data_IF_909805396278
#
_entry.id   IF_909805396278
#
_cell.length_a   1.000
_cell.length_b   1.000
_cell.length_c   1.000
_cell.angle_alpha   90.00
_cell.angle_beta   90.00
_cell.angle_gamma   90.00
#
_symmetry.space_group_name_H-M   'P 1'
#
loop_
_entity.id
_entity.type
_entity.pdbx_description
1 polymer ?
#
# COMPACT_ATOMS: atom_id res chain seq x y z
N UNK A 1 32.72 -67.33 77.20
CA UNK A 1 32.40 -65.93 76.43
C UNK A 1 31.50 -64.98 76.88
N UNK A 2 32.79 -64.48 76.61
CA UNK A 2 32.00 -62.77 77.88
C UNK A 2 31.15 -62.34 76.97
N UNK A 3 29.92 -62.26 77.68
CA UNK A 3 28.40 -61.17 76.72
C UNK A 3 29.01 -59.83 77.27
N UNK A 4 30.30 -59.54 77.81
CA UNK A 4 30.24 -57.86 77.99
C UNK A 4 31.24 -57.46 77.22
N UNK A 5 31.92 -58.25 76.24
CA UNK A 5 33.11 -57.87 75.08
C UNK A 5 31.96 -57.09 74.24
N UNK A 6 30.81 -57.26 73.88
CA UNK A 6 29.42 -57.04 72.76
C UNK A 6 29.01 -56.09 73.25
N UNK A 7 28.71 -55.18 74.89
CA UNK A 7 27.99 -54.59 74.75
C UNK A 7 28.67 -52.87 74.79
N UNK A 8 30.17 -52.83 74.86
CA UNK A 8 30.45 -51.83 74.50
C UNK A 8 30.24 -51.47 73.22
N UNK A 9 30.69 -51.71 72.15
CA UNK A 9 30.80 -51.29 71.05
C UNK A 9 29.55 -51.70 70.69
N UNK A 10 28.31 -52.08 71.10
CA UNK A 10 26.87 -51.88 70.81
C UNK A 10 26.22 -50.56 71.29
N UNK A 11 26.80 -50.13 72.31
CA UNK A 11 26.75 -49.18 73.22
C UNK A 11 27.25 -47.59 72.07
N UNK A 12 28.03 -47.49 71.94
CA UNK A 12 29.02 -46.57 71.03
C UNK A 12 27.69 -46.66 69.57
N UNK A 13 28.04 -47.96 68.79
CA UNK A 13 27.55 -47.63 67.35
C UNK A 13 25.84 -47.48 67.38
N UNK A 14 25.44 -47.83 67.99
CA UNK A 14 23.71 -47.65 68.18
C UNK A 14 23.17 -46.29 68.22
N UNK A 15 24.18 -44.98 69.03
CA UNK A 15 23.59 -44.05 69.00
C UNK A 15 23.77 -42.83 67.14
N UNK A 16 25.41 -43.65 67.41
CA UNK A 16 25.63 -43.42 66.37
C UNK A 16 24.82 -43.42 65.17
N UNK A 17 24.52 -44.55 64.79
CA UNK A 17 23.62 -45.39 63.63
C UNK A 17 22.12 -44.43 63.49
N UNK A 18 21.90 -44.00 64.98
CA UNK A 18 20.49 -43.17 64.92
C UNK A 18 20.97 -42.00 64.82
N UNK A 19 21.64 -41.31 65.20
CA UNK A 19 22.25 -39.92 64.42
C UNK A 19 22.58 -39.63 63.01
N UNK A 20 23.01 -40.88 62.59
CA UNK A 20 23.56 -40.90 61.14
C UNK A 20 22.13 -40.87 60.40
N UNK A 21 21.38 -41.75 60.40
CA UNK A 21 19.91 -41.98 59.89
C UNK A 21 18.97 -40.46 60.26
N UNK A 22 18.93 -39.93 61.11
CA UNK A 22 18.09 -38.70 61.08
C UNK A 22 18.74 -37.50 60.76
N UNK A 23 20.31 -37.80 60.43
CA UNK A 23 20.77 -36.30 59.64
C UNK A 23 20.52 -36.61 58.04
N UNK A 24 20.72 -38.24 57.85
CA UNK A 24 20.19 -38.50 56.41
C UNK A 24 19.04 -38.05 56.18
N UNK A 25 17.79 -38.15 57.07
CA UNK A 25 16.55 -37.95 57.09
C UNK A 25 16.45 -36.29 57.16
N UNK A 26 16.97 -35.56 57.90
CA UNK A 26 16.63 -34.13 57.71
C UNK A 26 17.39 -33.47 56.52
N UNK A 27 18.38 -34.03 55.73
CA UNK A 27 19.11 -33.46 54.76
C UNK A 27 17.88 -33.62 53.47
N UNK A 28 17.33 -35.30 53.53
CA UNK A 28 16.51 -35.68 52.52
C UNK A 28 15.47 -34.31 52.13
N UNK A 29 14.56 -34.34 53.89
CA UNK A 29 13.31 -33.36 53.71
C UNK A 29 13.82 -32.10 53.07
N UNK A 30 15.26 -32.01 53.33
CA UNK A 30 15.57 -30.45 52.78
C UNK A 30 15.75 -30.40 51.57
N UNK A 31 16.41 -31.56 51.10
CA UNK A 31 16.58 -31.69 49.33
C UNK A 31 15.15 -31.53 48.66
N UNK A 32 13.88 -32.61 49.17
CA UNK A 32 12.89 -32.13 48.77
C UNK A 32 12.08 -31.42 48.93
N UNK A 33 12.06 -30.39 49.88
CA UNK A 33 11.54 -28.70 50.12
C UNK A 33 12.20 -27.83 48.77
N UNK A 34 13.57 -27.53 48.95
CA UNK A 34 13.97 -27.19 48.13
C UNK A 34 14.24 -27.52 46.71
N UNK A 35 13.96 -28.56 45.92
CA UNK A 35 13.52 -29.05 44.88
C UNK A 35 12.10 -29.07 44.45
N UNK A 36 11.13 -29.17 45.44
CA UNK A 36 9.58 -28.96 45.20
C UNK A 36 9.72 -26.87 44.67
N UNK A 37 10.19 -26.36 45.74
CA UNK A 37 10.54 -24.82 45.82
C UNK A 37 11.08 -24.32 44.06
N UNK A 38 12.04 -25.11 43.80
CA UNK A 38 12.72 -24.99 42.73
C UNK A 38 11.36 -24.99 41.45
N UNK A 39 10.71 -26.55 41.31
CA UNK A 39 10.00 -26.58 40.60
C UNK A 39 8.42 -25.92 40.30
N UNK A 40 8.43 -25.06 41.61
CA UNK A 40 7.20 -24.53 41.73
C UNK A 40 7.57 -22.71 40.79
N UNK A 41 8.65 -22.78 41.24
CA UNK A 41 9.26 -21.71 40.63
C UNK A 41 9.32 -21.33 38.94
N UNK A 42 10.02 -22.62 38.67
CA UNK A 42 10.38 -22.62 37.10
C UNK A 42 8.93 -22.94 36.67
N UNK A 43 7.65 -23.76 36.69
CA UNK A 43 6.74 -23.60 36.64
C UNK A 43 5.98 -22.52 36.51
N UNK A 44 5.68 -21.49 37.71
CA UNK A 44 5.60 -20.36 37.27
C UNK A 44 6.21 -19.24 36.55
N UNK A 45 7.23 -18.92 36.45
CA UNK A 45 8.09 -18.35 35.14
C UNK A 45 8.01 -19.32 33.99
N UNK A 46 7.24 -20.40 34.02
CA UNK A 46 7.73 -20.69 32.33
C UNK A 46 5.82 -20.40 32.08
N UNK A 47 4.81 -20.15 32.73
CA UNK A 47 3.72 -20.22 32.67
C UNK A 47 3.31 -18.64 32.49
N UNK A 48 3.91 -17.86 33.22
CA UNK A 48 3.97 -16.45 33.17
C UNK A 48 4.91 -15.79 31.63
N UNK A 49 5.99 -16.86 30.91
CA UNK A 49 6.32 -16.43 29.67
C UNK A 49 5.65 -16.55 29.10
N UNK A 50 4.87 -17.60 29.03
CA UNK A 50 4.09 -18.63 27.73
C UNK A 50 2.38 -17.57 27.31
N UNK A 51 2.10 -16.77 29.07
CA UNK A 51 1.25 -16.05 28.73
C UNK A 51 1.43 -14.46 28.31
N UNK A 52 2.71 -14.15 28.58
CA UNK A 52 3.52 -12.83 28.31
C UNK A 52 3.41 -13.09 26.71
N UNK A 53 3.76 -14.09 25.92
CA UNK A 53 3.83 -14.76 24.32
C UNK A 53 2.85 -14.69 23.62
N UNK A 54 1.89 -15.59 24.47
CA UNK A 54 0.29 -15.47 23.65
C UNK A 54 -0.05 -14.03 24.03
N UNK A 55 0.12 -13.29 24.74
CA UNK A 55 -0.33 -11.57 24.53
C UNK A 55 0.12 -10.87 23.71
N UNK A 56 1.32 -11.14 23.26
CA UNK A 56 2.26 -10.28 22.22
C UNK A 56 1.68 -10.81 20.91
N UNK A 57 1.66 -12.14 20.50
CA UNK A 57 1.01 -12.55 19.62
C UNK A 57 0.19 -12.08 19.09
N UNK A 58 -0.99 -12.26 19.77
CA UNK A 58 -2.22 -11.50 19.46
C UNK A 58 -1.96 -10.08 19.11
N UNK A 59 -1.44 -9.40 20.16
CA UNK A 59 -1.40 -8.36 19.70
C UNK A 59 -0.36 -7.42 18.20
N UNK A 60 0.24 -8.65 17.33
CA UNK A 60 1.13 -8.14 16.57
C UNK A 60 0.00 -8.93 15.55
N UNK A 61 -1.12 -10.28 15.81
CA UNK A 61 -1.76 -10.44 15.06
C UNK A 61 -3.10 -10.01 14.54
N UNK A 62 -3.85 -9.41 15.52
CA UNK A 62 -4.95 -8.19 15.60
C UNK A 62 -4.75 -6.82 15.41
N UNK A 63 -3.04 -6.20 15.19
CA UNK A 63 -2.99 -5.24 14.18
C UNK A 63 -2.95 -4.75 12.87
N UNK A 64 -3.57 -3.51 12.73
CA UNK A 64 -4.27 -3.29 11.89
C UNK A 64 -2.86 -3.56 10.39
N UNK A 65 -1.91 -2.63 11.08
CA UNK A 65 -0.94 -2.65 9.76
C UNK A 65 -0.28 -4.26 9.44
N UNK A 66 -0.30 -4.28 8.75
CA UNK A 66 0.34 -5.42 7.93
C UNK A 66 2.15 -5.44 8.30
N UNK A 67 2.29 -6.68 8.95
CA UNK A 67 3.31 -7.05 9.77
C UNK A 67 4.57 -7.79 9.14
N UNK A 68 5.79 -8.24 8.20
CA UNK A 68 6.58 -8.90 7.42
C UNK A 68 7.87 -9.07 7.84
N UNK A 69 7.92 -9.76 7.78
CA UNK A 69 10.09 -10.16 8.50
C UNK A 69 10.10 -11.19 7.16
N UNK A 70 10.87 -11.07 6.32
CA UNK A 70 11.87 -11.58 5.71
C UNK A 70 13.29 -11.28 6.10
N UNK A 71 14.00 -12.75 5.73
CA UNK A 71 15.62 -13.12 5.63
C UNK A 71 16.00 -14.13 4.11
N UNK A 72 17.05 -13.55 3.78
CA UNK A 72 17.98 -13.62 2.86
C UNK A 72 16.49 -14.33 1.63
N UNK A 73 16.17 -13.18 1.45
CA UNK A 73 15.23 -12.97 0.46
C UNK A 73 13.82 -13.47 1.02
N UNK A 74 13.48 -14.60 1.20
CA UNK A 74 12.28 -15.51 1.66
C UNK A 74 11.27 -14.58 2.63
N UNK A 75 10.02 -14.69 2.24
CA UNK A 75 9.36 -14.38 4.12
C UNK A 75 9.54 -15.50 4.88
N UNK A 76 9.71 -15.25 6.09
CA UNK A 76 9.50 -16.16 7.72
C UNK A 76 8.57 -15.49 8.38
N UNK A 77 7.82 -14.59 8.14
CA UNK A 77 6.62 -14.43 9.03
C UNK A 77 5.71 -13.42 8.51
N UNK A 78 4.46 -13.29 8.58
CA UNK A 78 3.26 -12.39 8.12
C UNK A 78 2.05 -12.46 9.16
N UNK A 79 1.82 -11.35 9.41
CA UNK A 79 0.70 -11.01 10.53
C UNK A 79 -0.29 -11.22 9.20
N UNK A 80 -2.09 -11.57 10.20
CA UNK A 80 -2.94 -11.86 9.08
C UNK A 80 -3.34 -10.16 8.59
N UNK A 81 -2.83 -9.10 9.22
CA UNK A 81 -2.98 -8.15 8.35
C UNK A 81 -2.50 -7.98 7.04
N UNK A 82 -1.33 -8.39 6.63
CA UNK A 82 -0.01 -8.62 5.59
C UNK A 82 -0.38 -9.92 4.92
N UNK A 83 -1.22 -10.83 5.44
CA UNK A 83 -1.61 -11.88 4.32
C UNK A 83 -3.12 -11.26 3.68
N UNK A 84 -3.96 -10.68 4.22
CA UNK A 84 -4.81 -10.09 3.64
C UNK A 84 -4.73 -9.31 2.82
N UNK A 85 -3.42 -8.59 2.88
CA UNK A 85 -3.34 -7.11 2.27
C UNK A 85 -2.65 -7.76 0.78
N UNK A 86 -1.72 -8.53 1.08
CA UNK A 86 -1.80 -9.48 -0.32
C UNK A 86 -1.89 -10.70 -0.80
N UNK A 87 -3.52 -10.85 -0.41
CA UNK A 87 -3.90 -11.96 -0.86
C UNK A 87 -3.79 -13.60 -0.36
N UNK A 88 -2.48 -13.82 0.66
CA UNK A 88 -2.28 -15.10 0.88
C UNK A 88 -3.68 -15.39 2.23
N UNK A 89 -3.70 -17.34 1.39
CA UNK A 89 -4.75 -18.21 2.32
C UNK A 89 -4.33 -17.78 3.47
N UNK A 90 -3.07 -18.16 4.01
CA UNK A 90 -2.03 -18.39 5.37
C UNK A 90 -0.85 -18.45 5.21
N UNK A 91 -0.66 -18.12 6.57
CA UNK A 91 0.93 -17.99 6.79
C UNK A 91 1.72 -19.36 5.77
N UNK A 92 1.19 -20.37 5.71
CA UNK A 92 1.80 -21.65 5.12
C UNK A 92 1.78 -21.31 3.66
N UNK A 93 1.13 -20.47 3.05
CA UNK A 93 1.74 -19.94 1.49
C UNK A 93 2.67 -18.94 1.53
N UNK A 94 2.05 -18.11 2.10
CA UNK A 94 2.96 -16.95 2.54
C UNK A 94 4.65 -17.21 3.02
N UNK A 95 4.98 -17.89 4.08
CA UNK A 95 6.04 -18.16 4.61
C UNK A 95 7.14 -18.89 3.20
N UNK A 96 8.23 -18.85 3.04
CA UNK A 96 9.34 -19.30 2.10
C UNK A 96 8.58 -18.64 0.84
N UNK A 97 7.92 -17.75 0.46
CA UNK A 97 7.84 -17.19 -1.02
C UNK A 97 8.99 -16.30 -0.78
N UNK A 98 9.89 -15.70 -2.29
CA UNK A 98 10.40 -14.35 -2.08
C UNK A 98 9.44 -13.75 -1.83
N UNK A 99 9.86 -12.31 -1.09
CA UNK A 99 9.33 -11.00 -0.77
C UNK A 99 9.18 -9.92 -2.08
N UNK A 100 10.04 -10.23 -2.77
CA UNK A 100 10.61 -9.04 -4.22
C UNK A 100 8.75 -9.38 -4.94
N UNK A 101 8.77 -10.62 -4.84
CA UNK A 101 7.36 -10.96 -5.40
C UNK A 101 6.35 -9.68 -5.23
N UNK A 102 6.24 -9.35 -3.99
CA UNK A 102 5.45 -8.38 -3.42
C UNK A 102 5.24 -7.24 -3.85
N UNK A 103 6.63 -6.68 -4.70
CA UNK A 103 6.85 -5.35 -5.28
C UNK A 103 6.63 -5.33 -6.57
N UNK A 104 5.95 -4.62 -6.97
CA UNK A 104 5.63 -4.07 -7.99
C UNK A 104 7.74 -3.77 -9.14
N UNK A 105 7.37 -4.10 -9.91
CA UNK A 105 9.12 -4.49 -10.88
C UNK A 105 9.80 -3.17 -10.93
N UNK A 106 9.29 -2.10 -11.06
CA UNK A 106 10.03 -0.67 -10.76
C UNK A 106 10.55 -0.65 -9.63
N UNK A 107 10.13 -0.69 -8.62
CA UNK A 107 10.43 -0.44 -7.19
C UNK A 107 11.30 -1.54 -6.80
N UNK A 108 11.62 -2.74 -7.36
CA UNK A 108 12.32 -3.67 -6.63
C UNK A 108 13.78 -3.30 -6.57
N UNK A 109 14.32 -2.92 -7.86
CA UNK A 109 15.89 -2.38 -7.53
C UNK A 109 16.57 -1.71 -6.22
N UNK A 110 15.44 -0.33 -6.36
CA UNK A 110 15.49 0.29 -4.97
C UNK A 110 15.42 -0.24 -4.00
N UNK A 111 14.26 -0.83 -3.74
CA UNK A 111 13.96 -1.38 -2.04
C UNK A 111 15.28 -2.59 -1.78
N UNK A 112 15.46 -3.14 -2.90
CA UNK A 112 16.48 -4.38 -2.50
C UNK A 112 18.12 -3.49 -2.14
N UNK A 113 18.24 -2.31 -2.51
CA UNK A 113 18.96 -1.78 -2.75
C UNK A 113 19.66 -0.77 -1.46
N UNK A 114 18.24 -0.16 -0.60
CA UNK A 114 18.07 -0.41 0.57
C UNK A 114 18.14 -0.77 1.65
N UNK A 115 17.63 -2.33 1.19
CA UNK A 115 17.76 -3.25 2.48
C UNK A 115 18.94 -3.73 2.91
N UNK A 116 19.74 -4.30 1.47
CA UNK A 116 21.22 -4.57 1.67
C UNK A 116 21.39 -3.58 2.30
N UNK A 117 21.79 -2.23 1.90
CA UNK A 117 22.49 -0.96 2.81
C UNK A 117 22.05 -0.91 4.38
N UNK A 118 20.95 -1.10 4.64
CA UNK A 118 20.45 -1.31 5.61
C UNK A 118 21.00 -2.38 6.70
N UNK A 119 21.36 -3.75 6.07
CA UNK A 119 21.41 -4.55 6.24
C UNK A 119 23.34 -4.80 6.93
N UNK A 120 23.72 -3.76 6.27
CA UNK A 120 25.30 -3.34 6.12
C UNK A 120 25.59 -2.42 7.28
N UNK A 121 24.26 -1.68 7.78
CA UNK A 121 24.55 -1.01 9.60
C UNK A 121 24.37 0.32 8.41
N UNK A 122 24.60 0.79 7.06
CA UNK A 122 23.79 2.19 6.64
C UNK A 122 23.11 3.06 6.97
N UNK A 123 22.91 4.21 7.00
CA UNK A 123 21.81 4.93 6.93
C UNK A 123 21.22 5.29 5.68
N UNK A 124 19.95 4.63 5.82
CA UNK A 124 18.42 4.65 4.87
C UNK A 124 17.59 5.13 5.26
N UNK A 125 16.57 5.87 4.46
CA UNK A 125 15.33 6.18 4.89
C UNK A 125 14.25 4.69 5.46
N UNK A 126 14.02 4.95 6.45
CA UNK A 126 12.91 3.92 7.40
C UNK A 126 11.62 3.39 6.98
N UNK A 127 11.27 4.69 6.37
CA UNK A 127 9.82 4.74 5.75
C UNK A 127 10.14 4.96 4.00
N UNK A 128 8.88 4.05 3.58
CA UNK A 128 8.87 4.54 1.78
C UNK A 128 7.61 4.62 1.28
N UNK A 129 6.84 4.93 0.57
CA UNK A 129 6.18 4.85 0.33
C UNK A 129 6.20 4.11 -1.54
N UNK A 130 5.88 2.81 -1.98
CA UNK A 130 5.48 2.07 -3.18
C UNK A 130 4.94 1.36 -3.50
N UNK A 131 4.59 1.04 -4.59
CA UNK A 131 3.82 0.19 -5.34
C UNK A 131 4.09 -1.05 -5.15
N UNK A 132 3.13 -2.13 -4.51
CA UNK A 132 3.22 -3.45 -4.30
C UNK A 132 2.40 -4.42 -5.25
N UNK A 133 2.40 -5.46 -5.22
CA UNK A 133 1.55 -6.26 -5.97
C UNK A 133 0.89 -7.25 -4.90
N UNK A 134 -0.33 -7.62 -5.09
CA UNK A 134 -1.13 -8.64 -4.76
C UNK A 134 -1.13 -10.17 -4.86
N UNK A 135 -1.16 -11.15 -5.31
CA UNK A 135 -1.42 -12.30 -5.82
C UNK A 135 -2.10 -12.46 -6.76
N UNK A 136 -2.93 -11.70 -7.14
CA UNK A 136 -4.22 -11.68 -7.55
C UNK A 136 -3.52 -10.90 -9.27
N UNK A 137 -2.25 -10.18 -9.12
CA UNK A 137 -1.36 -9.70 -9.83
C UNK A 137 -2.15 -7.98 -9.55
N UNK A 138 -2.91 -7.49 -9.38
CA UNK A 138 -3.88 -6.05 -8.63
C UNK A 138 -2.41 -5.23 -8.39
N UNK A 139 -2.28 -4.31 -8.59
CA UNK A 139 -1.39 -3.28 -7.79
C UNK A 139 -2.04 -2.48 -6.41
N UNK A 140 -1.44 -1.95 -5.78
CA UNK A 140 -1.78 -0.84 -4.45
C UNK A 140 -0.59 -0.02 -4.09
N UNK A 141 -0.84 0.62 -3.21
CA UNK A 141 -0.02 1.32 -2.97
C UNK A 141 0.40 1.25 -1.31
N UNK A 142 1.33 0.84 -0.76
CA UNK A 142 1.70 1.12 0.38
C UNK A 142 2.76 1.78 1.68
N UNK A 143 2.53 2.07 2.09
CA UNK A 143 3.49 3.13 2.94
C UNK A 143 4.09 1.98 4.04
N UNK A 144 5.51 1.53 4.05
CA UNK A 144 6.03 0.50 4.60
C UNK A 144 7.32 1.29 5.90
N UNK A 145 7.42 1.04 6.65
CA UNK A 145 8.96 1.34 7.45
C UNK A 145 9.43 -0.12 8.05
N UNK A 146 10.60 0.13 7.70
CA UNK A 146 11.62 -1.28 7.72
C UNK A 146 12.77 -1.17 8.71
N UNK A 147 12.91 -2.28 9.63
CA UNK A 147 14.07 -2.01 10.83
C UNK A 147 14.45 -3.34 10.39
N UNK A 148 15.95 -3.54 11.08
CA UNK A 148 16.69 -4.68 11.23
C UNK A 148 16.59 -5.10 12.74
N UNK A 149 16.20 -6.24 12.52
CA UNK A 149 16.13 -7.22 13.73
C UNK A 149 16.41 -8.59 13.47
N UNK A 150 16.87 -9.09 15.14
CA UNK A 150 17.29 -10.74 14.87
C UNK A 150 16.29 -11.91 14.67
N UNK A 151 16.25 -13.02 14.10
CA UNK A 151 15.22 -13.76 14.20
C UNK A 151 16.11 -14.84 13.72
N UNK A 152 15.68 -15.90 14.08
CA UNK A 152 15.79 -17.39 13.78
C UNK A 152 17.91 -17.51 14.06
N UNK A 153 18.24 -16.47 14.47
CA UNK A 153 20.10 -16.63 15.12
C UNK A 153 20.02 -16.17 13.83
N UNK A 154 19.91 -15.12 13.35
CA UNK A 154 20.48 -14.01 12.27
C UNK A 154 20.04 -12.12 11.84
N UNK A 155 20.58 -11.47 11.09
CA UNK A 155 19.45 -10.54 10.76
C UNK A 155 19.01 -10.58 10.05
N UNK A 156 17.45 -9.82 10.24
CA UNK A 156 16.49 -10.20 9.72
C UNK A 156 16.00 -8.97 9.16
N UNK A 157 14.91 -8.38 8.27
CA UNK A 157 14.70 -7.27 7.95
C UNK A 157 12.70 -7.22 8.15
N UNK A 158 12.78 -6.60 9.22
CA UNK A 158 10.89 -6.12 9.75
C UNK A 158 10.35 -5.31 9.47
N UNK A 159 9.18 -5.52 8.28
CA UNK A 159 8.79 -4.42 7.73
C UNK A 159 7.42 -4.00 8.15
N UNK A 160 6.97 -2.85 8.64
CA UNK A 160 5.47 -2.40 9.08
C UNK A 160 4.44 -1.98 7.92
N UNK A 161 3.68 -2.07 7.08
CA UNK A 161 3.13 -1.27 6.68
C UNK A 161 1.21 -1.27 6.04
N UNK A 162 0.86 -0.29 5.74
CA UNK A 162 -0.20 0.23 5.37
C UNK A 162 -0.79 0.65 4.19
N UNK A 163 -1.56 -0.01 3.42
CA UNK A 163 -2.61 0.68 2.47
C UNK A 163 -3.09 1.36 2.21
N UNK A 164 -2.13 2.53 1.27
CA UNK A 164 -2.22 4.00 1.14
C UNK A 164 -3.44 4.21 -0.42
N UNK A 165 -3.74 3.25 -0.95
CA UNK A 165 -4.13 3.77 -2.55
C UNK A 165 -5.81 4.59 -2.20
N UNK A 166 -6.47 4.01 -0.84
CA UNK A 166 -7.14 5.45 -0.75
C UNK A 166 -7.19 6.97 -0.80
N UNK A 167 -6.02 6.83 0.02
CA UNK A 167 -5.01 8.28 -0.06
C UNK A 167 -4.81 9.12 -0.71
N UNK A 168 -3.79 8.00 -1.60
CA UNK A 168 -3.38 8.25 -3.44
C UNK A 168 -4.07 8.97 -4.58
N UNK A 169 -5.64 7.87 -3.97
CA UNK A 169 -6.82 8.50 -4.84
C UNK A 169 -7.40 9.92 -5.16
N UNK A 170 -7.49 9.86 -3.25
CA UNK A 170 -7.83 10.91 -2.86
C UNK A 170 -7.09 12.30 -3.21
N UNK A 171 -6.01 12.17 -2.99
CA UNK A 171 -4.77 13.50 -3.47
C UNK A 171 -5.04 13.62 -5.19
N UNK A 172 -4.64 12.18 -5.93
CA UNK A 172 -4.77 12.67 -6.95
C UNK A 172 -6.17 13.45 -7.77
N UNK A 173 -7.31 12.96 -6.99
CA UNK A 173 -8.82 13.67 -7.37
C UNK A 173 -8.42 15.48 -7.35
N UNK A 174 -7.68 15.57 -5.66
CA UNK A 174 -8.08 17.30 -5.65
C UNK A 174 -6.98 17.66 -6.25
N UNK A 175 -5.56 17.37 -6.69
CA UNK A 175 -4.81 17.73 -7.60
C UNK A 175 -5.52 18.14 -8.86
N UNK A 176 -6.19 16.93 -9.19
CA UNK A 176 -7.13 17.19 -10.77
C UNK A 176 -8.06 18.38 -10.32
N UNK A 177 -8.71 18.50 -9.44
CA UNK A 177 -9.58 19.29 -9.12
C UNK A 177 -9.63 20.88 -9.23
N UNK A 178 -8.90 21.24 -8.37
CA UNK A 178 -7.53 22.20 -8.60
C UNK A 178 -7.32 22.54 -10.06
N UNK A 179 -6.55 21.72 -10.32
CA UNK A 179 -6.17 22.14 -11.59
C UNK A 179 -7.09 22.52 -12.68
N UNK A 180 -8.59 21.97 -12.74
CA UNK A 180 -9.60 21.97 -13.36
C UNK A 180 -10.15 23.80 -13.04
N UNK A 181 -10.33 23.81 -11.94
CA UNK A 181 -10.41 24.92 -10.90
C UNK A 181 -9.47 26.43 -11.63
N UNK A 182 -8.50 26.23 -11.43
CA UNK A 182 -7.30 26.98 -11.71
C UNK A 182 -7.46 27.26 -13.42
N UNK A 183 -7.82 26.50 -14.40
CA UNK A 183 -8.04 26.40 -15.82
C UNK A 183 -9.43 27.54 -16.15
N UNK A 184 -10.68 27.15 -15.22
CA UNK A 184 -11.99 27.86 -15.46
C UNK A 184 -11.54 29.39 -15.13
N UNK A 185 -10.67 29.48 -14.11
CA UNK A 185 -10.38 30.87 -13.64
C UNK A 185 -9.71 31.66 -14.58
N UNK A 186 -9.08 31.07 -15.15
CA UNK A 186 -8.50 31.75 -16.36
C UNK A 186 -9.44 31.77 -17.85
N UNK A 187 -9.93 30.84 -17.66
CA UNK A 187 -10.63 31.07 -19.00
C UNK A 187 -12.34 31.93 -19.00
N UNK A 188 -12.70 32.29 -17.89
CA UNK A 188 -13.36 32.93 -17.41
C UNK A 188 -12.72 34.11 -17.57
N UNK A 189 -11.77 34.68 -16.88
CA UNK A 189 -11.17 35.88 -16.63
C UNK A 189 -10.74 36.11 -18.39
N UNK A 190 -10.39 35.21 -19.06
CA UNK A 190 -10.23 35.46 -20.46
C UNK A 190 -11.23 36.21 -21.20
N UNK A 191 -12.20 35.36 -21.10
CA UNK A 191 -13.76 35.36 -21.41
C UNK A 191 -14.40 37.03 -21.92
N UNK A 192 -14.27 37.08 -20.65
CA UNK A 192 -14.72 38.78 -19.56
C UNK A 192 -13.91 39.73 -20.78
N UNK A 193 -12.18 39.45 -20.63
CA UNK A 193 -11.03 40.17 -21.16
C UNK A 193 -11.21 40.28 -23.27
N UNK A 194 -12.06 39.50 -23.24
CA UNK A 194 -12.20 39.41 -25.26
C UNK A 194 -13.76 39.93 -25.70
N UNK A 195 -14.83 39.66 -24.65
CA UNK A 195 -15.98 40.20 -24.88
C UNK A 195 -15.86 41.37 -24.76
N UNK A 196 -15.28 42.17 -23.69
CA UNK A 196 -15.31 43.90 -24.08
C UNK A 196 -15.56 44.22 -25.40
N UNK A 197 -14.14 43.98 -26.20
CA UNK A 197 -13.44 44.91 -27.26
C UNK A 197 -14.85 43.94 -28.51
N UNK A 198 -15.02 42.80 -28.43
CA UNK A 198 -16.08 42.06 -29.30
C UNK A 198 -17.77 42.67 -29.22
N UNK A 199 -17.86 43.50 -27.74
CA UNK A 199 -19.51 44.19 -27.93
C UNK A 199 -19.02 45.70 -28.52
N UNK A 200 -18.16 46.14 -28.35
CA UNK A 200 -17.69 46.99 -29.05
C UNK A 200 -17.53 47.11 -30.68
N UNK A 201 -16.89 46.42 -30.62
CA UNK A 201 -16.63 46.07 -32.99
C UNK A 201 -18.06 45.69 -32.53
N UNK A 202 -19.10 44.89 -32.40
CA UNK A 202 -20.40 44.08 -32.87
C UNK A 202 -21.63 45.68 -32.83
N UNK A 203 -21.44 46.41 -31.84
CA UNK A 203 -21.76 47.74 -32.05
C UNK A 203 -21.95 48.22 -32.99
N UNK A 204 -20.49 49.03 -33.02
CA UNK A 204 -20.14 49.69 -34.61
C UNK A 204 -20.13 48.95 -35.69
N UNK A 205 -20.24 47.94 -35.92
CA UNK A 205 -20.96 47.05 -37.17
C UNK A 205 -22.33 47.49 -37.57
N UNK A 206 -22.91 47.01 -36.12
CA UNK A 206 -24.28 47.15 -36.47
C UNK A 206 -24.81 49.15 -37.09
N UNK A 207 -24.18 49.82 -36.04
CA UNK A 207 -24.50 51.38 -36.98
C UNK A 207 -24.04 51.54 -37.90
N UNK A 208 -22.74 51.10 -38.29
CA UNK A 208 -22.25 51.03 -39.69
C UNK A 208 -23.28 50.50 -40.75
N UNK A 209 -23.66 49.37 -40.51
CA UNK A 209 -25.25 48.76 -41.54
C UNK A 209 -26.39 49.87 -41.45
N UNK A 210 -26.96 50.05 -40.38
CA UNK A 210 -27.75 51.32 -40.61
C UNK A 210 -27.85 52.65 -41.34
N UNK A 211 -26.39 52.88 -41.08
CA UNK A 211 -26.21 53.86 -41.94
C UNK A 211 -25.98 54.04 -42.98
N UNK A 212 -25.29 52.90 -43.63
CA UNK A 212 -24.82 52.58 -45.37
C UNK A 212 -26.00 52.69 -46.14
N UNK A 213 -26.94 52.04 -45.91
CA UNK A 213 -28.21 51.60 -46.65
C UNK A 213 -28.43 50.85 -47.72
N UNK A 214 -29.34 50.47 -48.39
CA UNK A 214 -28.86 49.80 -49.44
C UNK A 214 -27.66 49.54 -50.51
N UNK A 215 -26.55 49.35 -50.19
CA UNK A 215 -25.07 49.35 -50.92
C UNK A 215 -24.45 47.81 -50.36
N UNK A 216 -25.06 46.75 -51.43
CA UNK A 216 -24.61 45.41 -51.20
C UNK A 216 -23.59 44.90 -51.07
N UNK A 217 -22.66 45.52 -51.72
CA UNK A 217 -20.87 45.24 -52.03
C UNK A 217 -20.77 45.65 -50.46
N UNK A 218 -21.12 46.60 -49.47
CA UNK A 218 -20.50 46.84 -48.37
C UNK A 218 -21.41 45.72 -47.15
N UNK A 219 -22.40 45.64 -47.54
CA UNK A 219 -23.23 44.65 -46.57
C UNK A 219 -22.45 43.52 -46.40
N UNK A 220 -22.36 42.69 -47.44
CA UNK A 220 -21.28 41.44 -47.65
C UNK A 220 -19.95 41.81 -46.57
N UNK A 221 -19.16 42.66 -46.56
CA UNK A 221 -18.06 42.79 -46.09
C UNK A 221 -18.52 42.52 -44.11
N UNK A 222 -19.58 43.97 -43.78
CA UNK A 222 -20.38 43.94 -42.87
C UNK A 222 -20.79 42.49 -42.58
N UNK A 223 -21.60 41.38 -42.62
CA UNK A 223 -21.82 40.33 -42.27
C UNK A 223 -20.61 39.57 -41.97
N UNK A 224 -19.49 39.60 -42.81
CA UNK A 224 -19.04 38.27 -43.08
C UNK A 224 -18.11 39.18 -41.54
N UNK A 225 -17.51 40.28 -40.80
CA UNK A 225 -17.54 40.93 -39.48
C UNK A 225 -17.61 40.27 -38.64
N UNK A 226 -19.52 40.24 -38.64
CA UNK A 226 -20.74 39.90 -37.79
C UNK A 226 -20.33 38.22 -37.77
N UNK A 227 -20.35 37.66 -38.48
CA UNK A 227 -19.79 35.95 -38.39
C UNK A 227 -18.85 35.76 -37.91
N UNK A 228 -17.45 36.83 -37.67
CA UNK A 228 -16.68 36.37 -37.23
C UNK A 228 -16.19 36.65 -35.70
N UNK A 229 -17.46 37.54 -35.57
CA UNK A 229 -17.31 37.89 -34.14
C UNK A 229 -18.06 37.06 -33.50
N UNK A 230 -19.18 36.19 -33.95
CA UNK A 230 -19.78 35.48 -33.17
C UNK A 230 -19.41 34.11 -33.10
N UNK A 231 -18.61 33.73 -34.15
CA UNK A 231 -17.60 32.62 -33.83
C UNK A 231 -16.67 32.55 -32.86
N UNK A 232 -16.06 33.89 -32.58
CA UNK A 232 -15.21 34.06 -31.86
C UNK A 232 -16.02 34.10 -30.31
N UNK A 233 -16.71 34.63 -30.33
CA UNK A 233 -18.13 34.41 -29.04
C UNK A 233 -18.18 32.89 -28.79
N UNK A 234 -18.64 32.29 -29.61
CA UNK A 234 -18.74 31.17 -29.40
C UNK A 234 -17.55 30.29 -29.12
N UNK A 235 -16.66 30.55 -29.68
CA UNK A 235 -14.87 29.85 -29.13
C UNK A 235 -15.30 30.05 -27.71
N UNK A 236 -15.17 31.33 -27.49
CA UNK A 236 -14.74 31.58 -25.84
C UNK A 236 -16.07 31.36 -24.70
N UNK A 237 -17.48 31.00 -25.52
CA UNK A 237 -18.36 30.19 -24.51
C UNK A 237 -17.93 28.75 -24.38
N UNK A 238 -16.83 28.21 -25.21
CA UNK A 238 -16.37 27.42 -24.97
C UNK A 238 -15.60 27.26 -24.10
N UNK A 239 -15.01 27.69 -23.61
CA UNK A 239 -13.46 27.81 -22.96
C UNK A 239 -13.83 27.83 -21.15
N UNK A 240 -15.40 28.96 -21.55
CA UNK A 240 -15.85 29.00 -20.07
C UNK A 240 -16.45 27.74 -19.71
N UNK A 241 -16.66 26.87 -19.88
CA UNK A 241 -16.97 25.34 -19.89
C UNK A 241 -16.38 24.67 -19.71
N UNK A 242 -15.28 24.35 -19.57
CA UNK A 242 -14.68 23.18 -19.89
C UNK A 242 -14.73 22.78 -18.00
N UNK A 243 -14.84 21.45 -19.05
CA UNK A 243 -15.44 19.86 -17.59
C UNK A 243 -14.33 19.49 -17.17
N UNK A 244 -13.91 19.60 -18.03
CA UNK A 244 -12.13 18.44 -18.16
C UNK A 244 -11.11 19.22 -19.06
N UNK A 245 -10.00 18.23 -18.54
CA UNK A 245 -8.74 18.81 -19.51
C UNK A 245 -8.45 18.00 -20.26
N UNK A 246 -9.44 17.90 -21.94
CA UNK A 246 -8.85 16.64 -23.20
C UNK A 246 -7.77 17.73 -23.76
N UNK A 247 -6.71 16.66 -23.92
CA UNK A 247 -5.64 17.13 -24.92
C UNK A 247 -5.67 16.53 -26.18
N UNK A 248 -5.48 17.43 -27.20
CA UNK A 248 -5.80 17.51 -28.42
C UNK A 248 -4.82 16.40 -29.02
N UNK A 249 -5.58 15.00 -29.28
CA UNK A 249 -4.45 13.94 -29.71
C UNK A 249 -4.11 13.89 -31.43
N UNK A 250 -3.06 14.05 -32.18
CA UNK A 250 -2.76 14.03 -33.06
C UNK A 250 -2.22 15.07 -33.84
N UNK A 251 -1.59 16.68 -33.26
CA UNK A 251 -1.08 17.51 -33.12
C UNK A 251 0.12 17.98 -32.93
N UNK A 252 1.34 17.54 -33.18
CA UNK A 252 2.31 17.78 -33.07
C UNK A 252 3.06 19.41 -32.83
N UNK A 253 2.58 19.92 -31.38
CA UNK A 253 2.77 21.35 -31.50
C UNK A 253 4.38 21.21 -30.12
N UNK A 254 5.25 20.42 -30.72
CA UNK A 254 6.83 20.51 -29.72
C UNK A 254 6.46 20.03 -28.25
N UNK A 255 5.72 19.31 -27.79
CA UNK A 255 6.27 18.89 -26.44
C UNK A 255 4.88 20.03 -25.68
N UNK A 256 4.29 21.03 -25.55
CA UNK A 256 3.27 21.64 -25.41
C UNK A 256 2.31 21.03 -25.27
N UNK A 257 1.39 20.58 -24.16
CA UNK A 257 0.04 19.86 -24.16
C UNK A 257 -0.08 21.14 -24.47
N UNK A 258 -1.88 20.54 -25.87
CA UNK A 258 -2.88 21.29 -26.23
C UNK A 258 -3.56 20.76 -25.96
N UNK A 259 -5.09 21.46 -25.71
CA UNK A 259 -6.35 21.62 -24.94
C UNK A 259 -7.24 21.76 -26.44
N UNK A 260 -7.78 19.79 -26.04
CA UNK A 260 -9.35 20.45 -27.21
C UNK A 260 -10.41 20.77 -26.44
N UNK A 261 -11.02 22.39 -26.31
CA UNK A 261 -11.69 23.11 -25.97
C UNK A 261 -13.39 22.40 -26.11
N UNK A 262 -13.38 21.89 -27.67
CA UNK A 262 -14.97 21.01 -27.60
C UNK A 262 -15.24 20.08 -26.65
N UNK A 263 -13.92 18.85 -26.81
CA UNK A 263 -13.70 17.79 -25.94
C UNK A 263 -13.94 17.83 -24.58
N UNK A 264 -13.31 19.15 -23.88
CA UNK A 264 -12.95 19.45 -22.80
C UNK A 264 -14.14 20.11 -22.08
N UNK A 265 -14.98 21.19 -23.11
CA UNK A 265 -16.68 21.89 -22.35
C UNK A 265 -17.87 20.72 -22.68
N UNK A 266 -17.91 19.06 -22.89
CA UNK A 266 -18.58 18.12 -23.16
C UNK A 266 -18.66 17.65 -21.83
N UNK A 267 -19.91 17.07 -21.33
CA UNK A 267 -20.42 16.38 -19.86
C UNK A 267 -19.29 15.09 -20.27
N UNK A 268 -19.24 14.60 -19.28
CA UNK A 268 -18.14 12.93 -19.59
C UNK A 268 -19.31 12.05 -20.26
N UNK A 269 -19.36 11.26 -20.81
CA UNK A 269 -20.14 10.22 -21.11
C UNK A 269 -19.99 9.83 -19.56
N UNK A 270 -21.57 9.27 -19.67
CA UNK A 270 -21.73 8.02 -18.37
C UNK A 270 -20.91 6.97 -18.50
N UNK A 271 -20.62 7.14 -17.01
CA UNK A 271 -19.86 5.84 -16.79
C UNK A 271 -20.84 4.25 -17.29
N UNK A 272 -20.07 3.91 -17.95
CA UNK A 272 -20.88 2.47 -18.93
C UNK A 272 -21.24 1.68 -17.59
N UNK A 273 -21.65 0.75 -17.95
CA UNK A 273 -22.31 -0.63 -16.50
C UNK A 273 -20.77 -0.86 -16.50
N UNK A 274 -20.49 -1.48 -15.17
CA UNK A 274 -18.51 -1.67 -15.05
C UNK A 274 -18.75 -2.81 -15.47
N UNK A 275 -16.98 -2.93 -16.67
CA UNK A 275 -16.86 -4.32 -16.91
C UNK A 275 -16.61 -4.73 -15.95
N UNK A 276 -17.39 -5.60 -15.21
CA UNK A 276 -17.47 -6.76 -14.69
C UNK A 276 -17.60 -8.10 -15.60
N UNK A 277 -16.75 -9.03 -15.53
CA UNK A 277 -17.23 -10.11 -16.09
C UNK A 277 -16.70 -10.23 -17.95
N UNK A 278 -15.25 -9.99 -17.97
CA UNK A 278 -14.47 -10.44 -19.44
C UNK A 278 -14.54 -12.43 -19.43
N UNK A 279 -15.83 -12.57 -19.73
CA UNK A 279 -15.80 -14.08 -20.23
C UNK A 279 -14.51 -14.50 -21.14
N UNK A 280 -13.82 -15.30 -20.77
CA UNK A 280 -12.47 -15.64 -21.35
C UNK A 280 -13.17 -16.65 -22.41
N UNK A 281 -12.80 -16.50 -23.76
CA UNK A 281 -13.15 -17.34 -24.46
C UNK A 281 -12.60 -18.89 -24.28
N UNK A 282 -13.96 -19.73 -24.23
CA UNK A 282 -13.97 -21.33 -24.15
C UNK A 282 -12.72 -21.37 -25.49
N UNK A 283 -11.77 -21.59 -25.17
CA UNK A 283 -10.66 -22.63 -26.25
C UNK A 283 -11.94 -23.79 -26.82
N UNK A 284 -12.43 -23.78 -27.98
CA UNK A 284 -13.13 -24.91 -28.55
C UNK A 284 -12.08 -26.27 -28.69
N UNK A 285 -12.52 -27.50 -27.97
CA UNK A 285 -11.24 -29.07 -28.06
C UNK A 285 -10.96 -28.78 -29.62
N UNK A 286 -9.88 -29.16 -30.02
CA UNK A 286 -9.17 -29.44 -31.68
C UNK A 286 -9.71 -30.83 -31.72
N UNK A 287 -10.12 -31.34 -32.67
CA UNK A 287 -10.72 -33.03 -33.46
C UNK A 287 -9.48 -33.50 -32.92
N UNK A 288 -9.55 -34.97 -32.64
CA UNK A 288 -8.73 -35.98 -32.33
C UNK A 288 -8.73 -36.22 -34.06
N UNK A 289 -7.11 -36.38 -34.75
CA UNK A 289 -6.62 -36.99 -35.51
C UNK A 289 -6.33 -38.45 -35.14
N UNK A 290 -7.04 -39.41 -34.71
CA UNK A 290 -6.53 -41.07 -35.08
C UNK A 290 -5.65 -41.23 -36.25
N UNK A 291 -4.43 -41.88 -36.12
CA UNK A 291 -3.83 -42.76 -37.04
C UNK A 291 -3.37 -43.80 -36.23
N UNK A 292 -4.27 -45.13 -36.29
CA UNK A 292 -3.17 -46.27 -36.34
C UNK A 292 -2.93 -47.00 -37.75
N UNK A 293 -2.48 -48.03 -37.96
CA UNK A 293 -1.83 -49.24 -37.26
C UNK A 293 -0.50 -49.02 -36.18
#
# INVERSE_FOLDING_TARGET
MDLESWLLPLAILGPLLVAAVALAWVLATRLRRVSAEIDERVRARTSEMAESERQYRRLIEDSAEGILIHRLGLIRYANAAALRLFGFADSAHAVGQPWLDLIAPDNRETVTARVNARLRGESVPVTAELEALRRDGSHFWLAATATVVEWEGGPATLVSFVDISDRQRREAAEREAESLRSVTKLANAAAHEINNPLTVVSGNLQLLTERLGDRPELTRYLERGDRAIRQIADMISHMTRITRLTPLTGVDTGGVPTLDLRRSSEPAPPAGPGAAGGDAPVAAPKPDTGIAP
#
